data_IF_775340201612
#
_entry.id   IF_775340201612
#
_cell.length_a   1.000
_cell.length_b   1.000
_cell.length_c   1.000
_cell.angle_alpha   90.00
_cell.angle_beta   90.00
_cell.angle_gamma   90.00
#
_symmetry.space_group_name_H-M   'P 1'
#
loop_
_entity.id
_entity.type
_entity.pdbx_description
1 polymer ?
#
# COMPACT_ATOMS: atom_id res chain seq x y z
N UNK A 1 0.48 8.99 5.70
CA UNK A 1 0.01 7.80 5.13
C UNK A 1 -0.18 8.22 4.09
N UNK A 2 -1.47 8.87 3.79
CA UNK A 2 -2.24 8.87 2.60
C UNK A 2 -1.41 9.92 1.53
N UNK A 3 -1.06 10.95 2.12
CA UNK A 3 0.55 12.00 0.81
C UNK A 3 1.33 11.00 0.04
N UNK A 4 2.14 10.24 1.55
CA UNK A 4 3.08 9.52 1.33
C UNK A 4 3.04 8.33 0.32
N UNK A 5 1.96 7.95 0.13
CA UNK A 5 1.42 6.69 -0.24
C UNK A 5 1.22 7.24 -2.05
N UNK A 6 0.48 8.47 -2.17
CA UNK A 6 0.41 8.84 -3.42
C UNK A 6 1.70 9.38 -4.25
N UNK A 7 2.31 10.08 -3.02
CA UNK A 7 3.67 10.32 -3.65
C UNK A 7 4.95 8.95 -4.25
N UNK A 8 4.83 7.82 -3.03
CA UNK A 8 5.56 7.14 -3.62
C UNK A 8 4.78 6.02 -4.27
N UNK A 9 4.08 6.42 -5.45
CA UNK A 9 3.45 5.41 -6.45
C UNK A 9 2.68 4.55 -6.11
N UNK A 10 1.63 4.60 -4.88
CA UNK A 10 0.81 3.76 -4.05
C UNK A 10 1.41 2.36 -3.09
N UNK A 11 2.62 2.81 -3.10
CA UNK A 11 3.50 1.61 -2.16
C UNK A 11 2.60 1.96 -0.49
N UNK A 12 2.10 1.00 -0.28
CA UNK A 12 1.34 0.80 1.13
C UNK A 12 2.12 0.67 1.94
N UNK A 13 3.34 -0.38 1.96
CA UNK A 13 4.60 -0.59 2.88
C UNK A 13 5.12 0.30 3.66
N UNK A 14 5.51 1.06 1.97
CA UNK A 14 6.45 2.46 2.44
C UNK A 14 5.90 3.88 3.04
N UNK A 15 4.75 3.50 2.67
CA UNK A 15 3.73 4.88 3.33
C UNK A 15 3.52 4.61 4.52
N UNK A 16 3.21 3.16 5.10
CA UNK A 16 3.13 2.71 6.45
C UNK A 16 4.55 2.80 7.63
N UNK A 17 5.38 2.73 7.01
CA UNK A 17 6.52 3.12 7.44
C UNK A 17 7.49 4.72 7.88
N UNK A 18 6.57 4.92 6.99
CA UNK A 18 7.21 6.48 7.08
C UNK A 18 6.16 7.16 8.27
N UNK A 19 5.02 6.64 8.23
CA UNK A 19 3.59 7.37 8.99
C UNK A 19 3.99 6.28 10.67
N UNK A 20 4.57 5.74 10.29
CA UNK A 20 4.28 4.74 11.99
C UNK A 20 6.19 4.47 11.96
N UNK A 21 6.81 5.05 12.23
CA UNK A 21 8.72 5.15 12.23
C UNK A 21 8.78 4.05 13.47
N UNK A 22 8.25 3.86 14.32
CA UNK A 22 8.05 2.93 15.59
C UNK A 22 7.51 1.75 15.58
N UNK A 23 6.79 1.06 14.08
CA UNK A 23 7.09 -0.11 13.72
C UNK A 23 7.56 -0.80 13.11
N UNK A 24 8.09 -2.23 13.56
CA UNK A 24 9.37 -2.67 13.47
C UNK A 24 9.16 -3.84 12.41
N UNK A 25 7.75 -4.05 12.33
CA UNK A 25 7.34 -5.46 11.60
C UNK A 25 5.85 -5.25 10.65
N UNK A 26 5.34 -6.37 10.02
CA UNK A 26 3.51 -6.32 9.61
C UNK A 26 3.73 -5.06 8.45
N UNK A 27 4.44 -4.19 8.01
CA UNK A 27 3.85 -3.40 7.18
C UNK A 27 3.56 -2.97 6.09
N UNK A 28 3.31 -4.29 5.21
CA UNK A 28 2.94 -4.81 4.49
C UNK A 28 0.60 -5.09 4.69
N UNK A 29 1.05 -5.72 5.40
CA UNK A 29 -0.60 -6.48 6.52
C UNK A 29 -0.76 -4.58 6.55
N UNK A 30 -0.40 -3.76 8.10
CA UNK A 30 -1.01 -2.88 7.80
C UNK A 30 -0.79 -1.78 7.09
N UNK A 31 -0.39 -1.60 6.14
CA UNK A 31 -0.64 -0.44 5.12
C UNK A 31 -1.75 -1.36 4.10
N UNK A 32 -1.89 -2.66 3.80
CA UNK A 32 -2.94 -3.11 3.04
C UNK A 32 -4.31 -3.04 3.91
N UNK A 33 -4.23 -2.79 5.36
CA UNK A 33 -5.28 -2.43 6.03
C UNK A 33 -6.07 -1.01 6.18
N UNK A 34 -4.92 -0.03 6.11
CA UNK A 34 -5.57 1.20 5.99
C UNK A 34 -5.90 1.40 4.77
N UNK A 35 -5.68 1.32 3.61
CA UNK A 35 -5.85 1.36 2.49
C UNK A 35 -7.63 0.45 2.31
N UNK A 36 -8.09 -0.23 2.94
CA UNK A 36 -9.21 -0.76 2.81
C UNK A 36 -10.34 -0.07 3.50
N UNK A 37 -9.71 0.81 4.27
CA UNK A 37 -10.86 1.84 5.44
C UNK A 37 -11.29 2.55 4.70
N UNK A 38 -12.29 2.80 4.42
CA UNK A 38 -13.08 4.03 3.58
C UNK A 38 -12.76 5.70 3.88
N UNK A 39 -12.90 5.79 4.64
CA UNK A 39 -12.26 7.37 5.27
C UNK A 39 -10.74 7.69 4.58
N UNK A 40 -9.77 6.36 4.55
CA UNK A 40 -8.65 6.88 3.82
C UNK A 40 -8.81 6.69 2.03
N UNK A 41 -9.48 6.06 1.69
CA UNK A 41 -9.49 5.51 0.50
C UNK A 41 -10.81 7.13 -0.19
N UNK A 42 -10.86 8.10 0.86
CA UNK A 42 -11.99 9.02 0.17
C UNK A 42 -10.48 9.91 0.22
N UNK A 43 -9.88 10.47 1.25
CA UNK A 43 -8.74 11.32 1.47
C UNK A 43 -7.91 10.82 0.27
N UNK A 44 -7.64 9.63 -0.46
CA UNK A 44 -5.92 9.69 -1.01
C UNK A 44 -7.23 9.80 -2.22
N UNK A 45 -8.47 9.61 -2.78
CA UNK A 45 -9.11 9.98 -3.85
C UNK A 45 -9.42 11.46 -4.12
N UNK A 46 -9.25 12.67 -2.94
CA UNK A 46 -9.65 13.74 -3.14
C UNK A 46 -7.91 14.38 -3.21
N UNK A 47 -6.70 13.48 -2.56
CA UNK A 47 -5.29 14.17 -3.00
C UNK A 47 -5.02 13.72 -4.09
N UNK A 48 -5.90 12.35 -4.98
CA UNK A 48 -5.46 12.63 -6.27
C UNK A 48 -6.19 13.78 -7.55
N UNK A 49 -7.40 13.88 -7.14
CA UNK A 49 -8.33 14.70 -7.73
C UNK A 49 -7.92 16.00 -7.67
N UNK A 50 -7.14 16.89 -6.53
CA UNK A 50 -5.98 17.68 -6.50
C UNK A 50 -5.02 18.33 -7.25
N UNK A 51 -4.32 17.30 -6.92
CA UNK A 51 -3.10 16.93 -8.17
C UNK A 51 -3.69 16.83 -9.55
N UNK A 52 -4.37 15.74 -10.03
CA UNK A 52 -5.10 16.12 -11.39
C UNK A 52 -5.80 17.18 -11.74
N UNK A 53 -6.57 18.54 -11.10
CA UNK A 53 -7.15 19.32 -11.13
C UNK A 53 -5.97 20.72 -11.35
N UNK A 54 -4.98 20.19 -10.29
CA UNK A 54 -3.70 21.28 -10.31
C UNK A 54 -2.58 21.18 -11.96
N UNK A 55 -2.78 20.07 -12.08
CA UNK A 55 -1.89 19.36 -13.62
C UNK A 55 -2.49 19.53 -14.71
N UNK A 56 -2.21 20.71 -15.59
CA UNK A 56 -2.99 21.40 -16.76
C UNK A 56 -2.90 19.77 -17.47
N UNK A 57 -1.97 19.03 -17.62
CA UNK A 57 -1.71 17.85 -18.43
C UNK A 57 -2.91 16.46 -18.30
N UNK A 58 -3.18 16.24 -19.42
CA UNK A 58 -3.99 15.16 -19.19
C UNK A 58 -3.31 13.71 -20.07
N UNK A 59 -3.49 12.86 -19.49
CA UNK A 59 -3.33 11.39 -19.59
C UNK A 59 -2.89 11.36 -21.14
N UNK A 60 -4.07 11.58 -22.00
CA UNK A 60 -3.97 11.70 -23.28
C UNK A 60 -3.09 12.69 -24.29
N UNK A 61 -2.51 13.55 -23.30
CA UNK A 61 -1.61 14.51 -24.23
C UNK A 61 -0.19 14.24 -23.69
N UNK A 62 0.25 13.44 -22.56
CA UNK A 62 1.23 12.14 -22.16
C UNK A 62 1.17 11.24 -23.09
N UNK A 63 0.51 10.86 -23.54
CA UNK A 63 0.27 9.15 -24.48
C UNK A 63 0.72 9.72 -25.51
N UNK A 64 0.00 11.03 -26.42
CA UNK A 64 0.40 11.19 -27.56
C UNK A 64 1.81 12.13 -27.71
N UNK A 65 2.42 12.53 -26.76
CA UNK A 65 3.51 13.39 -26.75
C UNK A 65 4.69 11.72 -26.76
N UNK A 66 4.33 10.80 -25.85
CA UNK A 66 5.20 9.80 -25.55
C UNK A 66 5.27 9.03 -27.02
N UNK A 67 3.77 8.88 -28.07
CA UNK A 67 3.79 8.49 -29.54
C UNK A 67 4.57 9.45 -30.31
N UNK A 68 4.47 10.99 -30.22
CA UNK A 68 5.42 11.45 -31.29
C UNK A 68 7.10 11.05 -30.66
N UNK A 69 7.50 11.09 -29.13
CA UNK A 69 9.19 10.97 -29.18
C UNK A 69 8.81 9.31 -29.83
N UNK A 70 8.34 8.58 -29.35
CA UNK A 70 8.69 7.22 -29.60
C UNK A 70 8.75 6.45 -30.97
N UNK A 71 7.93 7.24 -31.95
CA UNK A 71 8.02 7.01 -33.55
C UNK A 71 8.09 7.91 -34.09
N UNK A 72 8.35 9.09 -33.70
CA UNK A 72 9.06 10.10 -34.00
C UNK A 72 10.51 10.31 -34.85
N UNK A 73 11.09 10.72 -36.09
CA UNK A 73 12.35 10.89 -36.48
C UNK A 73 13.27 11.78 -35.18
N UNK A 74 12.85 12.04 -34.80
CA UNK A 74 13.62 13.79 -33.92
C UNK A 74 14.49 13.07 -32.87
N UNK A 75 13.78 12.54 -32.04
CA UNK A 75 14.15 11.76 -30.71
C UNK A 75 15.73 11.15 -30.99
N UNK A 76 16.50 10.83 -29.79
CA UNK A 76 17.57 10.22 -30.06
C UNK A 76 17.42 8.66 -29.61
N UNK A 77 17.61 7.55 -29.97
CA UNK A 77 17.49 5.80 -29.87
C UNK A 77 17.21 5.71 -28.57
N UNK A 78 18.09 6.18 -27.61
CA UNK A 78 17.56 6.64 -26.02
C UNK A 78 15.98 6.97 -25.88
N UNK A 79 16.02 7.93 -26.29
CA UNK A 79 14.68 8.68 -25.30
C UNK A 79 13.66 7.80 -26.41
N UNK A 80 13.56 7.24 -27.47
CA UNK A 80 12.56 6.50 -28.51
C UNK A 80 12.62 4.94 -27.27
N UNK A 81 13.54 4.16 -27.04
CA UNK A 81 13.27 2.98 -26.37
C UNK A 81 12.53 3.26 -24.87
N UNK A 82 12.67 4.54 -24.26
CA UNK A 82 12.11 4.85 -22.85
C UNK A 82 10.91 4.94 -23.24
N UNK A 83 10.59 6.04 -24.06
CA UNK A 83 8.85 6.24 -24.74
C UNK A 83 8.03 5.04 -25.18
N UNK A 84 8.70 4.00 -25.61
CA UNK A 84 7.99 2.87 -26.20
C UNK A 84 8.29 2.04 -25.24
N UNK A 85 8.71 1.85 -23.88
CA UNK A 85 8.66 1.09 -22.75
C UNK A 85 7.83 1.56 -22.01
N UNK A 86 7.36 3.19 -21.67
CA UNK A 86 6.55 3.43 -21.45
C UNK A 86 5.28 3.04 -21.44
N UNK A 87 5.16 3.05 -23.11
CA UNK A 87 3.88 3.00 -23.82
C UNK A 87 3.27 0.88 -23.28
N UNK A 88 4.00 0.77 -23.49
CA UNK A 88 4.13 -0.83 -23.09
C UNK A 88 3.51 -0.87 -22.10
N UNK A 89 4.45 -0.71 -21.02
CA UNK A 89 3.90 -0.84 -19.87
C UNK A 89 2.63 0.08 -19.11
N UNK A 90 2.15 0.62 -19.98
CA UNK A 90 0.39 1.45 -19.81
C UNK A 90 -0.32 0.40 -20.96
N UNK A 91 0.12 -0.58 -21.47
CA UNK A 91 -0.11 -1.43 -22.23
C UNK A 91 -0.69 -2.48 -21.51
N UNK A 92 -0.12 -3.00 -20.65
CA UNK A 92 0.01 -3.98 -19.91
C UNK A 92 1.07 -5.13 -20.81
N UNK A 93 1.67 -4.90 -21.91
CA UNK A 93 2.61 -5.33 -22.05
C UNK A 93 3.89 -6.28 -21.59
N UNK A 94 4.53 -5.80 -20.61
CA UNK A 94 5.40 -6.13 -20.04
C UNK A 94 5.03 -6.94 -18.53
N UNK A 95 4.82 -8.12 -18.89
CA UNK A 95 4.85 -9.08 -17.08
C UNK A 95 6.17 -9.38 -16.39
N UNK A 96 6.48 -9.08 -15.04
CA UNK A 96 7.33 -9.94 -14.88
C UNK A 96 6.82 -10.97 -13.84
N UNK A 97 7.50 -11.94 -14.17
CA UNK A 97 7.14 -13.68 -13.34
C UNK A 97 8.15 -13.18 -12.15
N UNK A 98 7.68 -13.14 -10.89
CA UNK A 98 8.62 -13.04 -9.54
C UNK A 98 8.01 -14.80 -9.38
N UNK A 99 9.63 -15.34 -9.26
CA UNK A 99 9.33 -16.51 -8.58
C UNK A 99 9.39 -16.61 -6.71
N UNK A 100 8.86 -16.70 -5.57
CA UNK A 100 9.04 -16.58 -4.59
C UNK A 100 9.28 -17.98 -4.17
N UNK A 101 10.95 -18.42 -4.02
CA UNK A 101 11.22 -19.89 -3.08
C UNK A 101 10.97 -19.90 -1.94
N UNK A 102 10.29 -19.27 -0.57
CA UNK A 102 9.91 -18.95 0.32
C UNK A 102 7.93 -19.64 0.25
N UNK A 103 7.62 -21.08 0.68
CA UNK A 103 6.25 -21.24 0.71
C UNK A 103 5.08 -20.46 1.46
N UNK A 104 4.27 -19.86 1.38
CA UNK A 104 3.90 -19.14 2.06
C UNK A 104 3.15 -19.63 2.78
N UNK A 105 3.41 -19.66 4.46
CA UNK A 105 3.03 -20.64 5.24
C UNK A 105 1.78 -20.03 5.82
N UNK A 106 0.21 -20.06 5.17
CA UNK A 106 -0.35 -19.87 5.90
C UNK A 106 -0.74 -20.92 6.81
N UNK A 107 -0.37 -19.99 8.15
CA UNK A 107 -0.71 -21.01 9.44
C UNK A 107 -1.70 -21.09 9.59
N UNK A 108 -2.72 -21.93 9.01
CA UNK A 108 -3.78 -22.56 9.59
C UNK A 108 -3.83 -22.66 11.12
N UNK A 109 -4.35 -21.99 11.66
CA UNK A 109 -4.24 -22.63 13.56
C UNK A 109 -4.58 -23.73 13.57
N UNK A 110 -4.34 -24.97 13.83
CA UNK A 110 -4.98 -26.17 14.43
C UNK A 110 -6.13 -25.64 15.56
N UNK A 111 -7.32 -26.36 15.25
CA UNK A 111 -8.89 -25.74 16.18
C UNK A 111 -7.97 -25.97 18.11
N UNK A 112 -7.15 -26.66 18.08
CA UNK A 112 -6.39 -26.69 19.56
C UNK A 112 -5.74 -25.59 20.06
N UNK A 113 -4.88 -24.77 19.23
CA UNK A 113 -4.40 -23.77 19.15
C UNK A 113 -4.94 -22.28 19.50
N UNK A 114 -6.12 -22.59 18.66
CA UNK A 114 -7.27 -21.34 18.80
C UNK A 114 -7.69 -21.76 20.35
N UNK A 115 -8.28 -22.93 20.60
CA UNK A 115 -8.55 -23.04 21.75
C UNK A 115 -7.70 -22.65 23.22
N UNK A 116 -6.63 -22.49 23.19
CA UNK A 116 -5.45 -22.41 23.86
C UNK A 116 -5.20 -21.23 23.91
N UNK A 117 -5.30 -20.41 22.79
CA UNK A 117 -5.59 -18.58 22.87
C UNK A 117 -6.81 -18.50 23.48
N UNK A 118 -7.93 -18.60 23.33
CA UNK A 118 -9.18 -18.48 23.45
C UNK A 118 -9.12 -18.58 25.61
N UNK A 119 -8.32 -19.74 25.89
CA UNK A 119 -8.32 -20.02 27.04
C UNK A 119 -7.44 -18.78 27.88
N UNK A 120 -6.25 -18.39 27.28
CA UNK A 120 -5.29 -17.82 27.41
C UNK A 120 -5.97 -16.16 27.73
N UNK A 121 -7.09 -15.69 26.41
CA UNK A 121 -7.71 -14.80 26.50
C UNK A 121 -8.57 -14.70 27.47
N UNK A 122 -9.65 -15.34 28.12
CA UNK A 122 -10.22 -15.43 28.98
C UNK A 122 -9.32 -15.28 30.45
N UNK A 123 -8.60 -16.10 30.72
CA UNK A 123 -8.12 -16.00 31.86
C UNK A 123 -7.16 -14.20 32.18
N UNK A 124 -6.69 -13.89 31.21
CA UNK A 124 -6.29 -12.37 31.21
C UNK A 124 -7.92 -11.74 31.72
N UNK A 125 -8.93 -11.59 30.80
CA UNK A 125 -9.85 -10.87 31.19
C UNK A 125 -10.83 -11.02 32.73
N UNK A 126 -10.38 -12.53 33.14
CA UNK A 126 -10.91 -12.36 34.77
C UNK A 126 -10.10 -11.97 35.53
N UNK A 127 -8.77 -11.98 35.67
CA UNK A 127 -7.84 -11.43 35.81
C UNK A 127 -7.86 -9.74 36.16
N UNK A 128 -8.41 -9.08 34.53
CA UNK A 128 -8.75 -7.84 34.56
C UNK A 128 -9.91 -7.04 35.56
N UNK A 129 -11.12 -8.31 35.48
CA UNK A 129 -12.06 -8.26 36.16
C UNK A 129 -11.97 -7.91 37.81
N UNK A 130 -10.74 -9.11 38.21
CA UNK A 130 -10.53 -9.02 39.51
C UNK A 130 -9.91 -8.15 40.05
N UNK A 131 -9.04 -7.40 39.25
CA UNK A 131 -8.39 -6.52 39.52
C UNK A 131 -9.23 -5.01 40.50
N UNK A 132 -8.71 -4.79 42.25
CA UNK A 132 -9.35 -3.92 42.61
C UNK A 132 -8.94 -2.62 41.80
N UNK A 133 -10.27 -1.99 41.85
CA UNK A 133 -10.85 -0.60 41.55
C UNK A 133 -10.06 0.25 41.91
N UNK A 134 -8.78 1.59 41.88
CA UNK A 134 -8.19 2.27 42.02
C UNK A 134 -9.10 2.79 42.75
N UNK A 135 -9.10 3.13 44.28
CA UNK A 135 -10.16 4.57 44.88
C UNK A 135 -9.24 5.62 45.06
N UNK A 136 -9.38 6.64 44.03
CA UNK A 136 -8.92 8.15 43.95
C UNK A 136 -8.90 8.43 45.29
N UNK A 137 -8.27 8.76 46.26
CA UNK A 137 -8.55 9.56 47.14
C UNK A 137 -7.57 11.01 47.24
N UNK A 138 -9.36 11.58 47.01
CA UNK A 138 -9.36 13.29 47.25
C UNK A 138 -8.73 13.72 48.31
#
# INVERSE_FOLDING_TARGET
>A
FCQTYCINGHNASQAYKIAYPKANNGHNAHGAKLIAIDSIKQRIEEIQAEVDAESDVTVEEIVKALRFIGFGKVATNKDKIGALTLLGKYKTMYTDKIETSKPIENKVLTPAEEEQELKTRLDRLERARRAPIPICKG
#
